data_IF_193438880706
#
_entry.id   IF_193438880706
#
_cell.length_a   1.000
_cell.length_b   1.000
_cell.length_c   1.000
_cell.angle_alpha   90.00
_cell.angle_beta   90.00
_cell.angle_gamma   90.00
#
_symmetry.space_group_name_H-M   'P 1'
#
loop_
_entity.id
_entity.type
_entity.pdbx_description
1 polymer ?
#
# COMPACT_ATOMS: atom_id res chain seq x y z
N UNK A 1 16.73 38.45 10.20
CA UNK A 1 17.59 36.99 10.44
C UNK A 1 16.96 36.17 10.72
N UNK A 2 17.54 35.68 9.13
CA UNK A 2 16.50 34.75 8.94
C UNK A 2 17.21 33.47 9.14
N UNK A 3 17.13 31.79 10.22
CA UNK A 3 17.22 30.69 10.67
C UNK A 3 15.89 30.09 10.17
N UNK A 4 16.01 29.65 9.16
CA UNK A 4 15.49 29.07 8.18
C UNK A 4 15.64 27.27 8.81
N UNK A 5 15.14 26.71 9.83
CA UNK A 5 15.16 25.29 10.27
C UNK A 5 14.74 24.59 9.09
N UNK A 6 15.61 23.82 8.17
CA UNK A 6 15.53 22.95 7.61
C UNK A 6 15.20 21.41 7.93
N UNK A 7 13.60 21.32 8.30
CA UNK A 7 13.92 19.77 8.81
C UNK A 7 14.12 18.81 7.61
N UNK A 8 15.07 18.37 8.13
CA UNK A 8 16.20 17.59 7.59
C UNK A 8 15.00 16.10 8.01
N UNK A 9 13.75 15.96 7.35
CA UNK A 9 13.26 14.41 7.37
C UNK A 9 13.68 13.59 7.57
N UNK A 10 14.62 12.80 8.40
CA UNK A 10 15.41 11.59 8.41
C UNK A 10 14.76 10.47 7.94
N UNK A 11 14.40 10.44 6.31
CA UNK A 11 13.65 9.19 5.68
C UNK A 11 14.85 8.19 6.02
N UNK A 12 14.32 7.17 6.18
CA UNK A 12 14.84 5.89 6.58
C UNK A 12 14.78 4.83 5.62
N UNK A 13 16.20 4.36 5.31
CA UNK A 13 16.90 3.61 3.61
C UNK A 13 15.41 2.94 3.55
N UNK A 14 14.66 2.15 4.41
CA UNK A 14 13.75 1.39 3.72
C UNK A 14 12.77 2.24 3.47
N UNK A 15 12.88 3.20 3.94
CA UNK A 15 11.24 4.16 3.27
C UNK A 15 11.56 4.87 2.02
N UNK A 16 12.76 5.22 1.75
CA UNK A 16 13.35 5.16 0.13
C UNK A 16 13.38 4.12 -1.13
N UNK A 17 13.92 2.99 -0.12
CA UNK A 17 14.08 1.79 -0.82
C UNK A 17 12.20 1.40 -1.62
N UNK A 18 11.51 1.80 -0.39
CA UNK A 18 9.70 1.37 -0.65
C UNK A 18 9.37 2.06 -1.88
N UNK A 19 9.52 3.55 -1.56
CA UNK A 19 9.08 4.48 -2.10
C UNK A 19 9.36 4.04 -3.98
N UNK A 20 10.41 3.86 -3.75
CA UNK A 20 11.18 3.89 -5.16
C UNK A 20 10.65 2.35 -5.86
N UNK A 21 10.31 1.34 -5.28
CA UNK A 21 9.52 0.26 -6.04
C UNK A 21 8.31 0.49 -6.02
N UNK A 22 7.41 1.63 -5.05
CA UNK A 22 6.12 1.81 -5.43
C UNK A 22 5.80 3.48 -6.13
N UNK A 23 6.94 3.54 -6.55
CA UNK A 23 6.77 5.61 -7.32
C UNK A 23 5.89 5.37 -8.20
N UNK A 24 5.10 6.18 -8.38
CA UNK A 24 4.04 6.65 -9.55
C UNK A 24 4.52 6.16 -11.00
N UNK A 25 4.04 5.01 -11.56
CA UNK A 25 4.16 4.52 -12.91
C UNK A 25 4.39 2.75 -12.78
N UNK A 26 4.95 2.05 -12.12
CA UNK A 26 5.02 0.68 -11.35
C UNK A 26 4.15 0.49 -10.51
N UNK A 27 3.40 1.29 -9.56
CA UNK A 27 2.73 0.96 -8.15
C UNK A 27 1.98 0.27 -7.84
N UNK A 28 0.87 0.49 -9.05
CA UNK A 28 -0.48 0.16 -9.44
C UNK A 28 -0.73 -1.70 -9.24
N UNK A 29 0.32 -2.18 -10.13
CA UNK A 29 0.28 -3.95 -9.93
C UNK A 29 1.19 -4.05 -8.71
N UNK A 30 2.55 -3.67 -8.29
CA UNK A 30 2.93 -3.62 -7.52
C UNK A 30 1.78 -3.91 -5.69
N UNK A 31 1.29 -2.83 -6.15
CA UNK A 31 0.42 -3.22 -4.87
C UNK A 31 -0.80 -3.97 -4.76
N UNK A 32 -0.88 -4.65 -5.77
CA UNK A 32 -2.01 -5.90 -6.21
C UNK A 32 -1.32 -7.18 -5.70
N UNK A 33 -0.08 -7.47 -6.21
CA UNK A 33 0.65 -8.59 -5.75
C UNK A 33 0.97 -8.53 -4.54
N UNK A 34 0.83 -7.05 -3.52
CA UNK A 34 1.46 -7.30 -2.55
C UNK A 34 0.02 -7.44 -1.31
N UNK A 35 -1.26 -7.18 -2.11
CA UNK A 35 -2.24 -7.47 -1.45
C UNK A 35 -2.76 -9.14 -1.85
N UNK A 36 -2.48 -9.74 -2.72
CA UNK A 36 -2.75 -11.00 -3.20
C UNK A 36 -1.64 -11.84 -2.42
N UNK A 37 -0.35 -11.30 -1.95
CA UNK A 37 0.38 -11.93 -1.10
C UNK A 37 -0.36 -12.50 0.19
N UNK A 38 -0.70 -10.63 0.50
CA UNK A 38 -0.88 -11.22 1.71
C UNK A 38 -2.67 -12.18 2.02
N UNK A 39 -3.22 -12.00 1.26
CA UNK A 39 -4.17 -13.05 1.56
C UNK A 39 -3.98 -14.29 0.74
N UNK A 40 -3.05 -14.90 0.14
CA UNK A 40 -2.69 -16.14 -0.14
C UNK A 40 -1.74 -16.30 1.35
N UNK A 41 -1.20 -15.83 1.99
CA UNK A 41 -0.40 -15.80 3.45
C UNK A 41 -1.76 -15.96 4.32
N UNK A 42 -2.66 -14.95 4.46
CA UNK A 42 -4.04 -15.29 5.30
C UNK A 42 -4.47 -16.54 5.33
N UNK A 43 -5.06 -16.86 4.02
CA UNK A 43 -5.31 -17.89 3.64
C UNK A 43 -4.45 -19.73 4.08
N UNK A 44 -3.41 -19.51 4.21
CA UNK A 44 -2.12 -20.33 4.40
C UNK A 44 -2.28 -20.33 6.14
N UNK A 45 -2.04 -19.67 6.37
CA UNK A 45 -2.15 -19.82 8.14
C UNK A 45 -3.47 -19.76 8.78
N UNK A 46 -4.88 -19.47 8.29
CA UNK A 46 -5.86 -19.80 8.03
C UNK A 46 -6.41 -21.35 8.35
N UNK A 47 -5.52 -21.91 6.60
CA UNK A 47 -5.63 -23.66 6.79
C UNK A 47 -4.72 -24.10 7.99
N UNK A 48 -3.38 -23.43 8.39
CA UNK A 48 -2.71 -24.06 9.28
C UNK A 48 -3.19 -23.90 10.47
N UNK A 49 -4.00 -22.89 11.22
CA UNK A 49 -4.86 -23.05 12.37
C UNK A 49 -6.10 -23.42 12.29
N UNK A 50 -6.91 -24.04 11.15
CA UNK A 50 -7.92 -24.81 11.32
C UNK A 50 -7.58 -26.21 11.19
N UNK A 51 -6.05 -26.40 10.79
CA UNK A 51 -5.43 -27.92 11.03
C UNK A 51 -5.07 -28.37 12.47
N UNK A 52 -4.33 -27.58 12.90
CA UNK A 52 -3.84 -27.04 14.83
C UNK A 52 -5.15 -27.75 15.59
N UNK A 53 -6.32 -26.69 15.06
CA UNK A 53 -7.59 -27.02 15.99
C UNK A 53 -7.77 -28.80 15.57
N UNK A 54 -7.98 -29.69 14.76
CA UNK A 54 -8.50 -30.41 14.21
C UNK A 54 -7.29 -31.41 14.78
N UNK A 55 -6.41 -31.14 14.89
CA UNK A 55 -4.84 -31.66 15.79
C UNK A 55 -5.26 -31.63 17.53
N UNK A 56 -5.59 -30.77 17.79
CA UNK A 56 -6.14 -30.15 19.39
C UNK A 56 -4.60 -29.83 19.65
N UNK A 57 -3.59 -29.41 19.52
CA UNK A 57 -2.64 -29.31 19.34
C UNK A 57 -2.36 -27.72 20.21
N UNK A 58 -2.30 -27.02 21.59
CA UNK A 58 -3.06 -26.08 21.93
C UNK A 58 -1.67 -25.42 21.86
N UNK A 59 -0.06 -26.03 21.58
CA UNK A 59 1.25 -25.11 21.42
C UNK A 59 0.60 -24.42 19.74
N UNK A 60 0.82 -25.38 18.95
CA UNK A 60 0.78 -24.97 17.42
C UNK A 60 -0.59 -23.81 17.26
N UNK A 61 -1.93 -24.17 18.11
CA UNK A 61 -2.87 -23.09 17.77
C UNK A 61 -1.94 -21.61 18.34
N UNK A 62 -1.70 -21.40 19.37
CA UNK A 62 -1.13 -20.70 20.13
C UNK A 62 0.07 -19.92 19.16
N UNK A 63 0.84 -20.81 19.07
CA UNK A 63 1.76 -20.41 17.44
C UNK A 63 1.51 -19.51 16.45
N UNK A 64 0.20 -20.54 15.71
CA UNK A 64 -0.22 -20.13 14.63
C UNK A 64 -1.04 -18.62 14.84
N UNK A 65 -2.09 -18.88 15.56
CA UNK A 65 -2.54 -17.70 16.20
C UNK A 65 -1.78 -16.08 16.68
N UNK A 66 -0.11 -16.66 16.93
CA UNK A 66 0.58 -15.08 17.24
C UNK A 66 1.03 -15.04 15.54
N UNK A 67 1.29 -15.70 14.87
CA UNK A 67 1.53 -15.25 13.33
C UNK A 67 0.78 -14.81 12.71
N UNK A 68 -0.55 -14.98 13.35
CA UNK A 68 -2.11 -14.64 12.34
C UNK A 68 -1.80 -12.64 12.78
N UNK A 69 -1.29 -12.70 14.14
CA UNK A 69 -1.50 -11.41 14.74
C UNK A 69 -0.03 -10.58 13.92
N UNK A 70 1.09 -11.24 13.73
CA UNK A 70 2.01 -10.52 13.52
C UNK A 70 2.08 -10.14 11.79
N UNK A 71 1.16 -10.82 11.38
CA UNK A 71 1.22 -10.76 10.06
C UNK A 71 -0.55 -9.49 9.60
N UNK A 72 -1.56 -9.44 10.84
CA UNK A 72 -2.35 -8.47 11.01
C UNK A 72 -2.06 -7.30 10.88
N UNK A 73 -0.64 -7.48 12.15
CA UNK A 73 -0.53 -6.01 12.87
C UNK A 73 1.32 -5.07 11.63
N UNK A 74 1.58 -6.35 10.56
CA UNK A 74 2.30 -5.73 9.73
C UNK A 74 1.93 -5.43 8.37
N UNK A 75 0.72 -5.77 8.08
CA UNK A 75 -0.61 -5.23 6.89
C UNK A 75 -0.74 -3.86 7.49
N UNK A 76 -1.76 -3.90 8.56
CA UNK A 76 -1.83 -2.18 9.15
C UNK A 76 -0.28 -1.37 9.01
N UNK A 77 -0.13 -1.82 9.37
CA UNK A 77 1.31 -0.79 9.70
C UNK A 77 2.07 -0.65 7.96
N UNK A 78 2.14 -1.68 6.92
CA UNK A 78 2.21 -1.18 5.81
C UNK A 78 0.84 -0.21 4.84
N UNK A 79 -0.02 -0.63 5.50
CA UNK A 79 -1.44 0.01 4.87
C UNK A 79 -1.33 1.51 5.05
N UNK A 80 -1.19 1.72 6.37
CA UNK A 80 -0.75 2.93 6.84
C UNK A 80 0.38 4.07 6.78
N UNK A 81 1.69 3.36 6.68
CA UNK A 81 2.70 3.91 6.03
C UNK A 81 2.35 4.44 4.41
N UNK A 82 1.68 3.38 3.74
CA UNK A 82 1.37 3.81 2.67
C UNK A 82 0.38 4.81 2.10
N UNK A 83 -0.43 5.03 3.42
CA UNK A 83 -1.55 6.22 3.63
C UNK A 83 -0.54 7.48 3.52
N UNK A 84 0.44 7.15 4.81
CA UNK A 84 1.09 8.53 5.07
C UNK A 84 2.12 8.96 3.83
N UNK A 85 2.69 7.58 3.71
CA UNK A 85 3.49 7.97 2.05
C UNK A 85 3.55 8.81 0.54
N UNK A 86 1.91 8.83 0.58
CA UNK A 86 1.22 9.20 -0.46
C UNK A 86 1.22 8.14 -1.78
N UNK A 87 0.88 7.46 -1.84
CA UNK A 87 0.43 6.92 -3.44
C UNK A 87 -0.19 8.88 -3.28
N UNK A 88 0.14 9.11 -4.34
CA UNK A 88 -0.63 10.16 -4.78
C UNK A 88 -1.56 9.55 -5.22
N UNK A 89 -2.73 10.11 -5.05
CA UNK A 89 -3.71 9.40 -5.24
C UNK A 89 -4.03 9.67 -6.99
N UNK A 90 -4.07 8.32 -7.54
CA UNK A 90 -4.39 8.60 -8.74
C UNK A 90 -4.80 9.49 -9.90
N UNK A 91 -6.16 9.67 -8.63
CA UNK A 91 -7.14 10.91 -9.31
C UNK A 91 -6.31 12.33 -9.35
N UNK A 92 -5.32 12.56 -8.41
CA UNK A 92 -4.59 13.85 -8.78
C UNK A 92 -3.36 13.98 -9.76
N UNK A 93 -2.71 12.89 -10.10
CA UNK A 93 -2.04 12.55 -10.86
C UNK A 93 -2.58 12.23 -12.61
N UNK A 94 -3.97 11.90 -12.94
CA UNK A 94 -4.68 11.65 -13.76
C UNK A 94 -5.46 13.45 -13.80
N UNK A 95 -5.30 14.17 -12.92
CA UNK A 95 -5.62 15.20 -13.17
C UNK A 95 -4.77 16.68 -13.40
N UNK A 96 -3.32 16.10 -13.26
CA UNK A 96 -2.39 17.12 -13.70
C UNK A 96 -1.66 16.32 -15.08
N UNK A 97 -2.07 15.24 -15.34
CA UNK A 97 -2.02 14.99 -16.48
C UNK A 97 -2.99 15.30 -18.08
N UNK A 98 -3.84 15.62 -17.30
CA UNK A 98 -4.97 16.74 -18.79
C UNK A 98 -5.57 16.18 -19.07
N UNK A 99 -5.90 14.74 -19.04
CA UNK A 99 -6.81 13.69 -19.58
C UNK A 99 -8.26 13.89 -18.80
N UNK A 100 -8.77 14.98 -18.62
CA UNK A 100 -10.39 14.98 -17.91
C UNK A 100 -10.81 14.59 -19.22
N UNK A 101 -11.82 13.53 -19.54
CA UNK A 101 -12.72 13.95 -21.14
C UNK A 101 -13.41 15.29 -21.10
N UNK A 102 -13.48 16.18 -21.79
CA UNK A 102 -14.19 17.29 -22.22
C UNK A 102 -14.21 18.11 -21.50
N UNK A 103 -13.72 19.25 -22.89
CA UNK A 103 -14.32 20.71 -23.01
C UNK A 103 -13.52 21.11 -24.67
N UNK A 104 -13.83 20.14 -25.69
CA UNK A 104 -13.21 20.92 -26.87
C UNK A 104 -14.04 22.36 -27.75
N UNK A 105 -14.56 23.04 -26.90
CA UNK A 105 -15.52 24.22 -27.41
C UNK A 105 -14.77 24.70 -28.78
N UNK A 106 -15.38 23.77 -29.76
CA UNK A 106 -15.53 24.46 -31.36
C UNK A 106 -16.44 24.95 -31.59
N UNK A 107 -15.88 26.26 -30.92
CA UNK A 107 -16.96 27.45 -31.76
C UNK A 107 -16.35 27.85 -32.97
N UNK A 108 -17.25 27.26 -34.20
CA UNK A 108 -17.54 27.09 -35.57
C UNK A 108 -17.93 28.47 -35.84
N UNK A 109 -17.61 29.47 -36.10
CA UNK A 109 -18.16 30.73 -36.55
C UNK A 109 -18.98 31.10 -37.81
N UNK A 110 -20.30 30.99 -37.33
CA UNK A 110 -20.77 31.20 -38.41
C UNK A 110 -21.30 32.84 -38.41
N UNK A 111 -20.66 33.40 -39.72
CA UNK A 111 -21.08 34.84 -40.03
C UNK A 111 -20.04 35.72 -40.92
#
# INVERSE_FOLDING_TARGET
MESKLSSTEDFSSAKAVLLGALAPGVNGPTWNTLKISFLMLSLCLAAMLGLAFSASDSALIFHVAFLVLITGTLFLLLTRFLAETGLVSVQHQMQEIGLAPGTGGDKSKSN
#
